data_IF_025217718333
#
_entry.id   IF_025217718333
#
_cell.length_a   1.000
_cell.length_b   1.000
_cell.length_c   1.000
_cell.angle_alpha   90.00
_cell.angle_beta   90.00
_cell.angle_gamma   90.00
#
_symmetry.space_group_name_H-M   'P 1'
#
loop_
_entity.id
_entity.type
_entity.pdbx_description
1 polymer ?
#
# COMPACT_ATOMS: atom_id res chain seq x y z
N UNK A 1 -20.79 -17.59 27.50
CA UNK A 1 -21.43 -16.76 25.85
C UNK A 1 -21.36 -17.27 24.35
N UNK A 2 -21.73 -18.21 23.63
CA UNK A 2 -21.39 -18.33 22.59
C UNK A 2 -21.50 -17.01 21.59
N UNK A 3 -19.66 -17.47 21.17
CA UNK A 3 -19.64 -16.76 19.39
C UNK A 3 -20.20 -16.23 18.75
N UNK A 4 -21.20 -15.03 18.57
CA UNK A 4 -21.76 -14.60 17.39
C UNK A 4 -21.46 -15.47 16.10
N UNK A 5 -22.19 -15.89 15.38
CA UNK A 5 -21.94 -16.83 14.03
C UNK A 5 -22.43 -15.54 12.95
N UNK A 6 -21.51 -15.54 12.01
CA UNK A 6 -21.62 -14.93 10.46
C UNK A 6 -23.88 -14.79 10.46
N UNK A 7 -24.36 -16.34 10.58
CA UNK A 7 -25.52 -16.67 10.34
C UNK A 7 -26.67 -16.29 11.14
N UNK A 8 -26.48 -15.27 11.85
CA UNK A 8 -27.07 -14.65 13.42
C UNK A 8 -26.93 -12.74 12.92
N UNK A 9 -26.13 -12.61 11.80
CA UNK A 9 -26.05 -11.62 11.48
C UNK A 9 -27.40 -11.14 10.37
N UNK A 10 -28.22 -9.83 10.30
CA UNK A 10 -28.71 -9.54 9.46
C UNK A 10 -28.28 -9.85 8.15
N UNK A 11 -29.20 -9.95 6.96
CA UNK A 11 -28.80 -9.96 5.36
C UNK A 11 -27.91 -8.97 4.96
N UNK A 12 -28.17 -8.54 5.25
CA UNK A 12 -27.47 -6.96 4.54
C UNK A 12 -25.87 -6.81 5.52
N UNK A 13 -25.75 -6.88 6.93
CA UNK A 13 -24.57 -6.93 7.30
C UNK A 13 -23.76 -7.86 7.16
N UNK A 14 -24.17 -9.30 6.62
CA UNK A 14 -23.53 -10.35 6.11
C UNK A 14 -23.14 -10.15 4.70
N UNK A 15 -24.01 -9.48 3.52
CA UNK A 15 -23.64 -9.23 2.50
C UNK A 15 -22.45 -8.14 2.53
N UNK A 16 -22.61 -7.11 3.28
CA UNK A 16 -21.70 -5.98 3.17
C UNK A 16 -20.14 -6.83 4.26
N UNK A 17 -19.99 -7.64 4.71
CA UNK A 17 -19.04 -8.49 5.73
C UNK A 17 -18.73 -9.17 4.50
N UNK A 18 -19.15 -10.21 3.55
CA UNK A 18 -18.89 -11.18 2.56
C UNK A 18 -17.96 -10.21 1.61
N UNK A 19 -18.63 -8.56 1.26
CA UNK A 19 -17.47 -7.77 0.06
C UNK A 19 -16.58 -6.94 0.61
N UNK A 20 -16.31 -7.43 1.85
CA UNK A 20 -15.17 -6.89 2.12
C UNK A 20 -13.62 -7.29 1.64
N UNK A 21 -12.81 -6.87 1.35
CA UNK A 21 -11.56 -6.80 1.12
C UNK A 21 -10.43 -6.57 2.07
N UNK A 22 -9.30 -7.03 2.07
CA UNK A 22 -8.42 -6.59 2.55
C UNK A 22 -7.30 -6.19 1.92
N UNK A 23 -7.16 -4.52 1.72
CA UNK A 23 -5.43 -4.27 1.00
C UNK A 23 -3.93 -4.24 1.80
N UNK A 24 -3.19 -4.90 1.23
CA UNK A 24 -2.09 -5.39 2.12
C UNK A 24 -0.87 -4.22 1.78
N UNK A 25 -0.76 -3.57 2.99
CA UNK A 25 0.52 -2.74 2.57
C UNK A 25 2.34 -3.03 2.27
N UNK A 26 2.23 -2.88 0.78
CA UNK A 26 3.72 -3.22 0.44
C UNK A 26 4.83 -3.10 1.33
N UNK A 27 5.02 -2.49 2.26
CA UNK A 27 6.43 -2.18 3.32
C UNK A 27 5.63 -3.63 4.80
N UNK A 28 4.66 -4.39 4.52
CA UNK A 28 4.13 -5.17 5.31
C UNK A 28 5.61 -6.56 4.72
N UNK A 29 5.72 -6.70 3.75
CA UNK A 29 6.60 -7.37 3.13
C UNK A 29 8.59 -7.07 3.03
N UNK A 30 8.63 -5.92 3.39
CA UNK A 30 10.18 -5.27 3.93
C UNK A 30 10.62 -5.87 5.10
N UNK A 31 12.13 -5.80 5.23
CA UNK A 31 12.30 -6.47 6.60
C UNK A 31 12.16 -5.64 7.63
N UNK A 32 12.14 -6.49 8.75
CA UNK A 32 11.48 -6.36 10.26
C UNK A 32 12.97 -5.78 11.15
N UNK A 33 12.39 -5.79 12.09
CA UNK A 33 12.97 -5.87 13.48
C UNK A 33 12.49 -5.83 14.30
N UNK A 34 13.51 -4.49 15.45
CA UNK A 34 12.40 -3.95 16.63
C UNK A 34 12.54 -2.38 16.45
N UNK A 35 11.97 -1.75 17.29
CA UNK A 35 11.93 -0.27 16.93
C UNK A 35 13.30 0.25 17.15
N UNK A 36 13.89 -0.44 17.08
CA UNK A 36 15.50 0.07 17.22
C UNK A 36 16.49 -0.11 16.30
N UNK A 37 15.91 -1.61 15.15
CA UNK A 37 17.18 -2.34 14.61
C UNK A 37 16.22 -3.08 13.71
N UNK A 38 16.27 -2.88 12.69
CA UNK A 38 15.53 -3.74 11.10
C UNK A 38 16.76 -4.60 11.19
N UNK A 39 16.30 -5.73 10.73
CA UNK A 39 17.10 -7.10 10.50
C UNK A 39 16.87 -7.60 8.74
N UNK A 40 18.32 -7.76 8.09
CA UNK A 40 18.11 -8.79 7.29
C UNK A 40 17.58 -10.05 6.50
N UNK A 41 16.63 -10.15 6.29
CA UNK A 41 15.98 -11.54 6.24
C UNK A 41 16.52 -12.42 4.76
N UNK A 42 16.27 -13.12 4.77
CA UNK A 42 16.32 -14.26 3.18
C UNK A 42 15.16 -13.94 2.72
N UNK A 43 14.82 -13.93 1.53
CA UNK A 43 13.62 -14.12 0.68
C UNK A 43 12.67 -12.54 0.94
N UNK A 44 13.50 -11.62 1.80
CA UNK A 44 12.54 -10.42 1.59
C UNK A 44 12.67 -10.23 -0.05
N UNK A 45 11.18 -9.72 -0.28
CA UNK A 45 10.85 -8.53 -1.56
C UNK A 45 12.20 -7.53 -1.86
N UNK A 46 12.57 -7.73 -3.17
CA UNK A 46 13.78 -6.64 -3.40
C UNK A 46 13.62 -5.00 -3.98
N UNK A 47 12.01 -5.29 -4.54
CA UNK A 47 11.44 -4.44 -5.33
C UNK A 47 9.46 -4.70 -5.47
N UNK A 48 9.22 -3.55 -6.07
CA UNK A 48 7.50 -3.64 -6.20
C UNK A 48 7.17 -4.99 -7.03
N UNK A 49 8.07 -5.24 -7.72
CA UNK A 49 7.46 -6.51 -8.68
C UNK A 49 7.14 -7.69 -7.90
N UNK A 50 8.61 -8.33 -7.03
CA UNK A 50 8.47 -8.96 -6.07
C UNK A 50 7.39 -8.93 -4.60
N UNK A 51 7.13 -7.75 -4.55
CA UNK A 51 6.15 -7.48 -3.04
C UNK A 51 5.10 -8.02 -3.92
N UNK A 52 4.47 -7.56 -5.26
CA UNK A 52 3.27 -7.77 -5.67
C UNK A 52 2.99 -9.28 -5.61
N UNK A 53 4.33 -10.32 -6.28
CA UNK A 53 4.29 -11.78 -6.16
C UNK A 53 3.79 -12.10 -4.86
N UNK A 54 4.19 -11.92 -3.91
CA UNK A 54 3.94 -11.87 -2.41
C UNK A 54 2.79 -11.99 -2.05
N UNK A 55 1.92 -10.87 -2.61
CA UNK A 55 0.65 -10.16 -2.73
C UNK A 55 -0.55 -11.47 -3.08
N UNK A 56 0.31 -11.65 -4.38
CA UNK A 56 -0.65 -12.70 -4.92
C UNK A 56 -0.87 -13.98 -4.63
N UNK A 57 0.13 -14.47 -3.77
CA UNK A 57 0.31 -15.94 -3.02
C UNK A 57 -0.46 -15.47 -2.10
N UNK A 58 -0.58 -14.56 -0.79
CA UNK A 58 -0.87 -14.03 -0.32
C UNK A 58 -2.90 -14.50 -0.19
N UNK A 59 -2.86 -13.61 -1.55
CA UNK A 59 -4.63 -13.58 -2.20
C UNK A 59 -5.10 -15.09 -2.71
N UNK A 60 -4.00 -15.77 -2.82
CA UNK A 60 -4.23 -17.23 -3.10
C UNK A 60 -4.59 -18.38 -1.96
N UNK A 61 -3.90 -17.99 -1.02
CA UNK A 61 -4.34 -18.51 0.34
C UNK A 61 -5.64 -17.85 1.10
N UNK A 62 -5.60 -16.59 0.81
CA UNK A 62 -6.92 -16.15 1.63
C UNK A 62 -8.08 -15.92 0.99
N UNK A 63 -8.28 -15.12 -0.13
CA UNK A 63 -9.60 -15.20 -0.72
C UNK A 63 -9.69 -13.74 -1.25
N UNK A 64 -9.49 -12.99 0.27
CA UNK A 64 -9.62 -11.37 0.13
C UNK A 64 -8.88 -10.57 0.10
N UNK A 65 -7.20 -11.12 0.17
CA UNK A 65 -6.54 -9.55 -0.28
C UNK A 65 -6.02 -9.51 -1.79
N UNK A 66 -6.70 -8.77 -2.11
CA UNK A 66 -7.15 -8.67 -3.76
C UNK A 66 -6.21 -7.40 -4.17
N UNK A 67 -5.61 -6.87 -3.18
CA UNK A 67 -5.02 -5.50 -3.54
C UNK A 67 -3.91 -5.26 -2.64
N UNK A 68 -3.08 -4.13 -3.02
CA UNK A 68 -1.59 -3.75 -2.38
C UNK A 68 -1.26 -2.07 -2.99
N UNK A 69 -1.55 -1.49 -1.43
CA UNK A 69 -0.54 -0.08 -1.40
C UNK A 69 0.43 -0.17 -1.37
N UNK A 70 1.15 0.75 -2.34
CA UNK A 70 2.30 1.49 -2.86
C UNK A 70 2.55 2.79 -1.58
N UNK A 71 3.72 2.47 -1.02
CA UNK A 71 4.87 3.41 -0.42
C UNK A 71 5.98 4.51 -1.39
N UNK A 72 5.37 5.75 -2.04
CA UNK A 72 6.42 6.35 -2.78
C UNK A 72 6.93 7.36 -1.28
N UNK A 73 8.57 7.41 -1.77
CA UNK A 73 9.38 6.67 -2.60
C UNK A 73 9.56 5.30 -2.73
N UNK A 74 9.01 4.75 -1.87
CA UNK A 74 9.96 3.44 -1.59
C UNK A 74 9.53 2.28 -2.44
N UNK A 75 8.21 2.68 -3.23
CA UNK A 75 7.76 1.86 -4.35
C UNK A 75 8.03 2.23 -5.44
N UNK A 76 9.33 2.94 -5.56
CA UNK A 76 9.11 3.66 -6.82
C UNK A 76 9.90 3.05 -7.90
N UNK A 77 9.18 2.56 -9.39
CA UNK A 77 9.20 2.08 -10.14
C UNK A 77 10.07 2.62 -11.59
N UNK A 78 10.95 2.86 -12.50
CA UNK A 78 10.63 3.59 -13.96
C UNK A 78 9.81 3.61 -14.94
N UNK A 79 8.38 2.52 -14.59
CA UNK A 79 7.52 2.79 -15.53
C UNK A 79 6.38 1.75 -14.73
N UNK A 80 5.35 2.78 -14.12
CA UNK A 80 4.08 2.24 -13.84
C UNK A 80 3.23 1.36 -14.30
N UNK A 81 2.44 1.62 -15.37
CA UNK A 81 1.79 0.95 -16.57
C UNK A 81 2.53 -0.50 -16.24
N UNK A 82 4.01 -0.77 -16.93
CA UNK A 82 4.69 -2.01 -16.87
C UNK A 82 4.30 -2.76 -15.34
N UNK A 83 3.85 -2.56 -14.24
CA UNK A 83 3.75 -2.66 -12.79
C UNK A 83 2.44 -3.00 -12.67
N UNK A 84 1.63 -2.58 -13.21
CA UNK A 84 0.22 -2.57 -13.12
C UNK A 84 -0.06 -3.95 -13.96
N UNK A 85 0.31 -3.66 -14.89
CA UNK A 85 0.79 -5.23 -16.39
C UNK A 85 0.30 -6.17 -15.05
N UNK A 86 1.81 -6.38 -14.19
CA UNK A 86 2.31 -7.23 -13.70
C UNK A 86 1.04 -7.98 -12.55
N UNK A 87 0.72 -6.95 -11.78
CA UNK A 87 0.30 -6.83 -10.73
C UNK A 87 -1.38 -7.76 -11.65
N UNK A 88 -1.81 -7.10 -13.01
CA UNK A 88 -3.03 -8.05 -13.52
C UNK A 88 -2.70 -8.98 -13.97
N UNK A 89 -1.43 -9.72 -14.60
CA UNK A 89 -1.51 -10.93 -14.55
C UNK A 89 -1.27 -11.71 -13.07
N UNK A 90 -1.21 -11.17 -12.12
CA UNK A 90 -1.02 -12.17 -10.93
C UNK A 90 -2.30 -12.25 -10.44
N UNK A 91 -3.64 -11.74 -11.02
CA UNK A 91 -4.50 -11.47 -10.50
C UNK A 91 -5.10 -10.47 -9.32
N UNK A 92 -3.95 -9.62 -8.98
CA UNK A 92 -4.20 -8.67 -8.04
C UNK A 92 -3.97 -7.06 -8.11
N UNK A 93 -4.40 -6.39 -8.18
CA UNK A 93 -4.48 -5.22 -8.27
C UNK A 93 -3.85 -3.93 -7.48
N UNK A 94 -3.31 -2.87 -7.82
CA UNK A 94 -2.76 -1.53 -7.08
C UNK A 94 -3.61 -0.74 -6.52
N UNK A 95 -3.64 -0.98 -4.94
CA UNK A 95 -5.03 -0.06 -4.46
C UNK A 95 -4.64 1.44 -3.74
N UNK A 96 -4.30 1.67 -2.98
CA UNK A 96 -3.58 2.99 -2.44
C UNK A 96 -2.65 3.58 -2.50
N UNK A 97 -2.03 4.48 -3.10
CA UNK A 97 -0.82 5.11 -3.17
C UNK A 97 -0.16 6.03 -2.03
N UNK A 98 0.14 5.79 -1.06
CA UNK A 98 0.57 6.47 0.05
C UNK A 98 1.99 7.39 -0.19
N UNK A 99 1.72 8.76 0.31
CA UNK A 99 2.66 9.54 0.08
C UNK A 99 3.70 9.62 1.42
N UNK A 100 5.29 9.68 1.22
CA UNK A 100 5.93 9.82 2.49
C UNK A 100 6.32 11.14 2.70
N UNK A 101 5.36 12.00 3.17
CA UNK A 101 5.71 13.71 3.83
C UNK A 101 6.30 13.73 5.44
N UNK A 102 6.87 12.72 5.83
CA UNK A 102 7.13 13.01 7.52
C UNK A 102 8.78 12.19 7.58
N UNK A 103 9.09 11.52 6.53
CA UNK A 103 11.01 10.99 6.88
C UNK A 103 11.32 11.79 6.94
N UNK A 104 11.09 12.62 5.21
CA UNK A 104 12.52 13.97 5.49
C UNK A 104 12.73 14.60 6.68
N UNK A 105 14.20 15.35 6.77
CA UNK A 105 14.58 16.31 7.38
C UNK A 105 14.00 17.49 7.62
N UNK A 106 13.39 17.76 6.33
CA UNK A 106 12.79 19.11 5.71
C UNK A 106 11.06 19.07 6.47
N UNK A 107 10.71 17.83 6.96
CA UNK A 107 9.78 17.77 7.61
C UNK A 107 9.37 18.01 9.27
N UNK A 108 10.58 17.90 9.66
CA UNK A 108 10.49 18.18 11.27
C UNK A 108 9.54 18.91 11.65
N UNK A 109 9.05 20.39 11.11
CA UNK A 109 8.15 21.20 11.61
C UNK A 109 7.00 20.99 11.07
N UNK A 110 6.74 20.01 10.30
CA UNK A 110 5.59 19.70 9.41
C UNK A 110 6.01 19.98 8.39
N UNK A 111 4.96 19.05 6.98
CA UNK A 111 5.18 19.22 5.65
C UNK A 111 4.20 20.12 4.94
N UNK A 112 3.11 20.00 5.19
CA UNK A 112 2.29 20.62 4.45
C UNK A 112 1.52 22.19 4.99
N UNK A 113 1.53 21.79 6.08
CA UNK A 113 1.60 23.10 7.42
C UNK A 113 2.97 23.66 7.56
N UNK A 114 4.11 23.30 7.33
CA UNK A 114 5.40 23.91 7.21
C UNK A 114 5.34 25.51 7.41
N UNK A 115 6.01 26.05 8.73
CA UNK A 115 6.02 27.71 8.35
C UNK A 115 7.38 28.20 6.77
N UNK A 116 8.12 27.29 6.75
CA UNK A 116 8.86 27.41 5.37
C UNK A 116 8.14 26.95 4.03
N UNK A 117 7.49 27.93 2.96
CA UNK A 117 6.94 28.07 1.70
C UNK A 117 7.74 26.80 0.84
N UNK A 118 8.49 27.10 0.98
CA UNK A 118 9.44 25.88 -0.31
C UNK A 118 9.20 24.32 0.57
N UNK A 119 9.39 24.38 2.05
CA UNK A 119 8.78 22.60 2.56
C UNK A 119 7.41 22.14 1.74
N UNK A 120 6.23 22.93 1.99
CA UNK A 120 4.98 23.52 1.74
C UNK A 120 5.10 23.02 0.31
N UNK A 121 5.86 23.60 -0.50
CA UNK A 121 5.62 23.21 -2.09
C UNK A 121 6.09 22.01 -2.51
N UNK A 122 7.49 21.39 -1.47
CA UNK A 122 8.03 20.20 -1.61
C UNK A 122 6.81 18.61 -1.64
N UNK A 123 6.42 19.21 -0.18
CA UNK A 123 5.01 18.10 0.00
C UNK A 123 3.85 18.42 -0.90
N UNK A 124 3.48 19.31 -1.33
CA UNK A 124 2.77 19.62 -2.85
C UNK A 124 3.24 18.44 -3.77
N UNK A 125 4.15 18.91 -4.17
CA UNK A 125 5.18 18.43 -5.25
C UNK A 125 4.71 16.93 -5.49
N UNK A 126 5.62 16.26 -4.22
CA UNK A 126 5.12 14.78 -3.93
C UNK A 126 4.05 13.97 -3.80
N UNK A 127 2.73 15.11 -3.40
CA UNK A 127 1.61 14.47 -3.62
C UNK A 127 1.18 14.84 -5.08
N UNK A 128 1.00 15.35 -5.73
CA UNK A 128 0.91 15.51 -7.08
C UNK A 128 1.70 14.46 -8.14
N UNK A 129 2.43 14.25 -7.68
CA UNK A 129 3.56 12.75 -8.03
C UNK A 129 2.79 11.61 -7.60
N UNK A 130 2.53 11.76 -6.66
CA UNK A 130 1.47 10.35 -6.10
C UNK A 130 0.22 10.35 -6.80
N UNK A 131 -0.45 11.09 -7.40
CA UNK A 131 -1.64 11.24 -8.12
C UNK A 131 -1.03 11.06 -9.41
N UNK A 132 0.08 11.17 -9.72
CA UNK A 132 -0.03 10.95 -11.00
C UNK A 132 0.29 9.48 -11.53
N UNK A 133 0.96 8.88 -10.90
CA UNK A 133 1.09 7.35 -10.29
C UNK A 133 -0.41 6.72 -10.06
N UNK A 134 -1.28 7.21 -9.68
CA UNK A 134 -2.08 6.80 -9.14
C UNK A 134 -3.06 6.59 -10.95
N UNK A 135 -3.11 7.81 -11.19
CA UNK A 135 -3.61 7.57 -12.80
C UNK A 135 -2.82 6.50 -13.82
N UNK A 136 -1.37 6.15 -13.37
CA UNK A 136 -1.00 4.99 -14.57
C UNK A 136 -1.04 3.75 -13.40
N UNK A 137 -1.18 3.83 -12.72
CA UNK A 137 -1.66 2.49 -11.53
C UNK A 137 -3.48 1.85 -11.87
N UNK A 138 -3.47 3.31 -12.40
CA UNK A 138 -5.62 2.72 -12.09
C UNK A 138 -5.89 2.87 -10.45
N UNK A 139 -4.89 3.25 -9.35
CA UNK A 139 -5.24 3.34 -7.87
C UNK A 139 -6.30 4.00 -7.80
N UNK A 140 -7.66 3.87 -7.34
CA UNK A 140 -8.79 4.12 -6.44
C UNK A 140 -8.25 5.41 -5.10
N UNK A 141 -7.34 4.98 -4.85
CA UNK A 141 -6.94 6.01 -3.98
C UNK A 141 -5.44 6.51 -3.86
#
# INVERSE_FOLDING_TARGET
MATPSLADLPPQSRSLLQTQTIELPSWAFNNSGTRFRVFTTAGVPRDPFEKIDDVAQVNAFTGITPRVSLHIPWDRVGDYDVLRAHAQERGVSIGTINSNVFQDEDYKLGSLCNPDERIRAKAVAHHLECIDIMRATGSPA
#
